data_IF_620633120736
#
_entry.id   IF_620633120736
#
_cell.length_a   1.000
_cell.length_b   1.000
_cell.length_c   1.000
_cell.angle_alpha   90.00
_cell.angle_beta   90.00
_cell.angle_gamma   90.00
#
_symmetry.space_group_name_H-M   'P 1'
#
loop_
_entity.id
_entity.type
_entity.pdbx_description
1 polymer ?
#
# COMPACT_ATOMS: atom_id res chain seq x y z
N UNK A 1 18.72 20.23 17.73
CA UNK A 1 18.86 19.40 16.07
C UNK A 1 19.90 18.76 15.99
N UNK A 2 19.54 17.19 16.01
CA UNK A 2 21.33 16.46 15.43
C UNK A 2 20.80 16.05 14.39
N UNK A 3 21.16 16.41 13.30
CA UNK A 3 20.69 15.91 11.70
C UNK A 3 21.72 14.45 11.65
N UNK A 4 20.65 13.46 11.68
CA UNK A 4 21.16 11.72 11.45
C UNK A 4 20.10 11.40 9.88
N UNK A 5 20.93 10.98 9.36
CA UNK A 5 20.44 10.21 8.37
C UNK A 5 20.29 10.73 6.63
N UNK A 6 21.85 10.92 6.28
CA UNK A 6 21.67 11.03 4.57
C UNK A 6 23.22 10.84 4.69
N UNK A 7 23.76 9.67 4.74
CA UNK A 7 25.15 9.76 4.58
C UNK A 7 25.21 7.46 3.66
N UNK A 8 24.38 7.13 3.02
CA UNK A 8 24.74 5.92 2.23
C UNK A 8 23.55 5.98 0.95
N UNK A 9 23.28 6.65 0.76
CA UNK A 9 22.17 6.72 -1.19
C UNK A 9 22.16 7.83 -2.06
N UNK A 10 23.86 6.82 -2.28
CA UNK A 10 23.78 8.04 -4.03
C UNK A 10 23.80 7.07 -4.81
N UNK A 11 21.85 7.03 -5.31
CA UNK A 11 21.75 6.11 -6.41
C UNK A 11 20.42 6.20 -6.39
N UNK A 12 19.24 7.46 -6.86
CA UNK A 12 18.13 7.79 -7.66
C UNK A 12 17.55 8.49 -6.66
N UNK A 13 17.19 9.52 -6.51
CA UNK A 13 16.42 10.92 -6.35
C UNK A 13 14.94 9.95 -6.12
N UNK A 14 13.93 9.40 -4.94
CA UNK A 14 12.90 9.29 -5.14
C UNK A 14 12.03 10.53 -5.30
N UNK A 15 11.23 10.23 -6.18
CA UNK A 15 9.84 11.33 -6.16
C UNK A 15 9.02 10.76 -5.43
N UNK A 16 8.55 11.24 -4.36
CA UNK A 16 7.28 11.40 -3.17
C UNK A 16 6.41 12.28 -3.93
N UNK A 17 5.06 11.72 -4.12
CA UNK A 17 4.13 12.48 -4.40
C UNK A 17 4.42 14.16 -4.30
N UNK A 18 4.38 14.00 -2.98
CA UNK A 18 4.27 15.31 -1.79
C UNK A 18 5.74 15.25 -0.84
N UNK A 19 6.53 16.09 -0.99
CA UNK A 19 7.69 16.01 0.48
C UNK A 19 6.86 16.90 1.13
N UNK A 20 7.33 15.86 2.24
CA UNK A 20 7.18 17.30 3.84
C UNK A 20 8.35 17.28 3.95
N UNK A 21 8.19 19.22 4.50
CA UNK A 21 9.41 20.39 4.18
C UNK A 21 10.58 20.04 4.92
N UNK A 22 9.97 19.64 6.31
CA UNK A 22 10.88 19.38 7.51
C UNK A 22 11.82 18.16 7.37
N UNK A 23 11.48 17.42 6.74
CA UNK A 23 12.22 16.13 6.81
C UNK A 23 12.07 15.21 8.15
N UNK A 24 10.98 15.26 8.63
CA UNK A 24 10.68 14.88 9.98
C UNK A 24 9.11 13.66 9.78
N UNK A 25 9.13 12.54 10.21
CA UNK A 25 8.18 11.97 10.35
C UNK A 25 7.50 11.69 12.09
N UNK A 26 6.16 12.27 11.75
CA UNK A 26 5.45 12.55 13.28
C UNK A 26 4.31 10.82 12.85
N UNK A 27 4.26 10.81 14.53
CA UNK A 27 3.53 8.92 14.67
C UNK A 27 3.34 9.26 16.15
N UNK A 28 2.85 8.25 16.72
CA UNK A 28 2.98 7.61 17.91
C UNK A 28 3.82 6.97 18.30
N UNK A 29 4.34 6.88 19.76
CA UNK A 29 4.73 6.19 20.40
C UNK A 29 4.37 5.26 21.19
N UNK A 30 3.98 4.31 20.82
CA UNK A 30 3.43 3.08 21.63
C UNK A 30 4.45 2.05 22.42
N UNK A 31 4.35 1.84 23.57
CA UNK A 31 4.64 0.75 24.45
C UNK A 31 4.16 -0.32 24.16
N UNK A 32 4.79 -1.72 23.69
CA UNK A 32 4.03 -2.97 23.83
C UNK A 32 4.95 -3.90 24.53
N UNK A 33 4.02 -4.80 25.29
CA UNK A 33 4.73 -6.06 25.87
C UNK A 33 5.60 -6.83 24.59
N UNK A 34 6.44 -7.58 24.99
CA UNK A 34 6.81 -8.75 24.23
C UNK A 34 6.34 -9.13 23.21
N UNK A 35 5.17 -9.96 23.95
CA UNK A 35 4.22 -11.14 23.30
C UNK A 35 3.25 -9.88 22.04
N UNK A 36 2.77 -8.96 22.31
CA UNK A 36 2.19 -8.31 21.60
C UNK A 36 2.95 -7.66 20.57
N UNK A 37 4.49 -7.14 20.84
CA UNK A 37 5.18 -7.10 19.79
C UNK A 37 5.76 -8.08 18.61
N UNK A 38 5.56 -9.38 19.29
CA UNK A 38 6.04 -10.39 18.16
C UNK A 38 4.60 -10.40 17.19
N UNK A 39 3.34 -9.86 17.60
CA UNK A 39 2.11 -10.15 16.99
C UNK A 39 2.06 -8.76 15.97
N UNK A 40 2.68 -7.57 16.13
CA UNK A 40 3.09 -7.06 14.87
C UNK A 40 4.08 -7.33 14.18
N UNK A 41 5.45 -7.66 14.63
CA UNK A 41 6.31 -8.08 13.87
C UNK A 41 6.05 -9.40 13.02
N UNK A 42 4.49 -10.21 13.53
CA UNK A 42 4.45 -11.13 12.16
C UNK A 42 3.53 -10.56 11.16
N UNK A 43 2.59 -9.57 11.77
CA UNK A 43 1.64 -8.77 11.10
C UNK A 43 2.19 -7.96 9.80
N UNK A 44 3.83 -7.69 10.05
CA UNK A 44 4.29 -6.84 8.87
C UNK A 44 4.75 -7.71 8.09
N UNK A 45 4.89 -8.81 8.19
CA UNK A 45 5.43 -9.74 7.41
C UNK A 45 6.86 -10.44 8.22
N UNK A 46 7.02 -10.32 9.30
CA UNK A 46 8.07 -10.76 10.51
C UNK A 46 8.13 -12.41 9.91
N UNK A 47 9.66 -13.00 9.73
CA UNK A 47 9.08 -14.73 9.75
C UNK A 47 9.98 -14.92 8.16
N UNK A 48 9.62 -14.09 7.45
CA UNK A 48 9.21 -14.26 5.53
C UNK A 48 11.06 -14.66 5.48
N UNK A 49 11.72 -13.99 6.19
CA UNK A 49 13.22 -14.79 5.51
C UNK A 49 13.62 -13.32 3.98
N UNK A 50 14.15 -13.84 3.13
CA UNK A 50 14.99 -12.81 1.98
C UNK A 50 13.68 -12.38 1.33
N UNK A 51 12.39 -12.54 1.83
CA UNK A 51 11.07 -12.27 1.00
C UNK A 51 10.84 -11.12 1.58
N UNK A 52 10.96 -10.75 2.74
CA UNK A 52 10.30 -9.57 3.68
C UNK A 52 10.42 -8.57 3.61
N UNK A 53 9.07 -7.46 3.33
CA UNK A 53 9.32 -6.64 2.57
C UNK A 53 9.57 -5.29 3.81
N UNK A 54 9.42 -5.18 4.76
CA UNK A 54 10.13 -4.41 5.92
C UNK A 54 11.34 -4.46 6.35
N UNK A 55 11.40 -3.67 7.18
CA UNK A 55 12.76 -4.17 7.83
C UNK A 55 13.15 -3.33 9.69
N UNK A 56 12.88 -3.30 10.01
CA UNK A 56 13.02 -3.24 11.99
C UNK A 56 14.43 -1.58 11.83
N UNK A 57 14.08 -0.95 12.07
CA UNK A 57 14.85 -0.02 12.24
C UNK A 57 15.17 0.59 13.83
N UNK A 58 15.75 0.95 14.06
CA UNK A 58 15.97 2.33 15.59
C UNK A 58 15.99 3.61 15.34
N UNK A 59 15.28 4.06 15.91
CA UNK A 59 14.53 5.72 15.49
C UNK A 59 14.74 6.51 16.66
N UNK A 60 15.30 8.11 16.90
CA UNK A 60 15.48 8.32 18.08
C UNK A 60 13.56 9.35 18.16
N UNK A 61 12.84 8.84 18.90
CA UNK A 61 11.39 9.44 18.76
C UNK A 61 11.55 10.57 19.91
N UNK A 62 11.21 12.12 19.34
CA UNK A 62 11.36 13.27 20.35
C UNK A 62 9.73 13.58 20.30
N UNK A 63 9.89 13.37 21.64
CA UNK A 63 8.37 14.05 22.35
C UNK A 63 8.04 15.10 21.88
N UNK A 64 6.81 15.91 21.66
CA UNK A 64 6.48 17.44 21.48
C UNK A 64 6.56 17.99 22.46
N UNK A 65 5.99 17.50 23.61
CA UNK A 65 6.52 17.95 24.74
C UNK A 65 7.60 18.19 25.15
N UNK A 66 8.17 19.05 26.36
CA UNK A 66 9.48 19.46 26.83
C UNK A 66 9.96 18.64 27.97
N UNK A 67 8.49 18.20 28.97
CA UNK A 67 8.34 17.55 29.82
C UNK A 67 9.47 15.92 29.71
N UNK A 68 8.96 15.49 28.28
CA UNK A 68 9.72 14.32 28.82
C UNK A 68 10.90 14.07 27.23
N UNK A 69 12.02 13.48 27.89
CA UNK A 69 13.56 12.85 27.01
C UNK A 69 12.64 12.53 25.87
N UNK A 70 13.76 13.23 24.53
CA UNK A 70 14.01 11.90 23.69
C UNK A 70 14.19 10.74 23.93
N UNK A 71 13.36 9.20 23.27
CA UNK A 71 13.63 7.79 23.33
C UNK A 71 13.64 7.43 22.12
N UNK A 72 14.34 6.24 22.22
CA UNK A 72 15.12 5.12 21.10
C UNK A 72 14.12 4.11 20.80
N UNK A 73 12.97 4.07 19.73
CA UNK A 73 12.06 3.59 19.17
C UNK A 73 12.38 2.56 18.04
N UNK A 74 11.47 1.46 17.91
CA UNK A 74 11.86 0.83 17.01
C UNK A 74 10.37 1.56 15.69
N UNK A 75 10.72 1.13 14.48
CA UNK A 75 10.01 1.42 14.01
C UNK A 75 10.05 0.56 12.55
N UNK A 76 9.44 0.62 11.78
CA UNK A 76 9.65 -0.56 10.10
C UNK A 76 9.36 0.64 8.95
N UNK A 77 10.62 0.13 7.91
CA UNK A 77 10.48 0.72 6.74
C UNK A 77 10.46 -0.23 5.73
N UNK A 78 10.10 0.12 4.86
CA UNK A 78 10.53 -0.94 3.35
C UNK A 78 11.36 -0.76 3.37
N UNK A 79 11.71 -2.69 2.89
CA UNK A 79 13.73 -3.00 2.41
C UNK A 79 13.38 -2.44 1.30
N UNK A 80 15.16 -2.77 1.04
CA UNK A 80 15.35 -1.72 -0.31
C UNK A 80 15.03 -2.58 -1.98
N UNK A 81 14.73 -3.72 -1.62
CA UNK A 81 14.31 -4.50 -2.99
C UNK A 81 13.00 -4.40 -3.05
N UNK A 82 11.58 -3.54 -1.71
CA UNK A 82 10.80 -3.76 -1.90
C UNK A 82 10.37 -2.24 -2.15
N UNK A 83 10.95 -1.28 -2.31
CA UNK A 83 11.04 0.11 -2.72
C UNK A 83 10.65 0.18 -4.32
N UNK A 84 9.53 0.82 -4.20
CA UNK A 84 9.54 1.85 -5.49
C UNK A 84 10.34 2.99 -5.82
N UNK A 85 10.67 3.31 -7.15
CA UNK A 85 11.34 4.29 -7.58
C UNK A 85 10.10 5.49 -7.63
N UNK A 86 9.12 4.87 -7.48
CA UNK A 86 7.95 6.34 -7.71
C UNK A 86 6.90 6.06 -6.58
N UNK A 87 6.81 6.14 -5.50
CA UNK A 87 5.54 5.99 -4.56
C UNK A 87 4.36 6.00 -5.54
N UNK A 88 3.40 5.06 -5.23
CA UNK A 88 1.68 5.09 -5.67
C UNK A 88 1.72 6.42 -4.57
N UNK A 89 -0.04 6.73 -5.42
CA UNK A 89 -1.04 7.02 -3.93
C UNK A 89 -1.52 6.31 -3.38
N UNK A 90 -1.65 6.46 -1.85
CA UNK A 90 -2.15 5.77 -1.17
C UNK A 90 -3.60 5.56 -1.54
N UNK A 91 -4.62 4.82 -1.25
CA UNK A 91 -5.89 4.83 -1.38
C UNK A 91 -6.57 5.49 -0.39
N UNK A 92 -8.23 6.39 -0.76
CA UNK A 92 -8.32 6.82 -0.08
C UNK A 92 -9.04 6.48 1.44
N UNK A 93 -9.26 5.03 1.37
CA UNK A 93 -9.56 4.72 2.84
C UNK A 93 -8.21 4.65 3.96
N UNK A 94 -6.82 3.84 3.26
CA UNK A 94 -5.58 4.37 3.80
C UNK A 94 -5.69 6.01 4.28
N UNK A 95 -5.56 6.32 3.55
CA UNK A 95 -5.38 7.96 3.50
C UNK A 95 -6.25 8.71 4.89
N UNK A 96 -7.59 8.28 5.16
CA UNK A 96 -8.93 8.52 5.91
C UNK A 96 -8.00 7.80 7.38
N UNK A 97 -7.78 6.40 7.44
CA UNK A 97 -6.79 6.26 8.54
C UNK A 97 -6.09 6.98 9.09
N UNK A 98 -5.08 7.61 8.37
CA UNK A 98 -3.77 8.10 8.55
C UNK A 98 -4.33 9.52 9.17
N UNK A 99 -5.47 10.03 8.60
CA UNK A 99 -5.86 11.46 8.78
C UNK A 99 -6.74 11.59 10.17
N UNK A 100 -7.47 10.44 10.53
CA UNK A 100 -8.19 10.58 11.99
C UNK A 100 -7.39 10.19 12.94
N UNK A 101 -6.32 9.09 12.38
CA UNK A 101 -5.15 8.80 13.85
C UNK A 101 -4.47 10.23 14.10
N UNK A 102 -3.88 10.59 13.11
CA UNK A 102 -3.17 12.23 13.18
C UNK A 102 -4.63 12.94 14.17
N UNK A 103 -5.36 13.26 14.00
CA UNK A 103 -5.95 14.28 14.46
C UNK A 103 -6.36 13.47 16.04
N UNK A 104 -7.02 12.65 16.36
CA UNK A 104 -7.13 11.32 17.39
C UNK A 104 -5.53 11.84 18.32
N UNK A 105 -4.43 11.70 18.12
CA UNK A 105 -3.45 11.44 18.36
C UNK A 105 -2.83 13.34 18.91
N UNK A 106 -3.42 14.34 18.35
CA UNK A 106 -2.82 15.41 18.20
C UNK A 106 -1.58 15.81 17.61
N UNK A 107 -1.20 15.37 16.63
CA UNK A 107 -0.15 15.33 15.69
C UNK A 107 -0.36 17.19 15.54
N UNK A 108 0.92 17.44 15.27
CA UNK A 108 1.14 19.14 14.85
C UNK A 108 0.53 19.34 13.46
N UNK A 109 -0.40 20.83 14.06
CA UNK A 109 -1.30 21.30 12.60
C UNK A 109 -0.69 21.26 11.43
N UNK A 110 0.81 21.52 11.11
CA UNK A 110 1.35 21.31 10.34
C UNK A 110 1.23 20.10 9.20
N UNK A 111 1.78 19.26 10.38
CA UNK A 111 1.90 18.04 10.00
C UNK A 111 0.41 17.23 9.01
N UNK A 112 -0.60 17.33 10.33
CA UNK A 112 -2.25 17.10 9.78
C UNK A 112 -2.80 17.55 8.51
N UNK A 113 -2.15 19.05 7.98
CA UNK A 113 -2.47 19.39 6.88
C UNK A 113 -1.85 18.90 5.66
N UNK A 114 -0.27 18.74 5.53
CA UNK A 114 0.60 18.10 4.89
C UNK A 114 -0.26 16.55 4.62
N UNK A 115 -0.82 15.83 5.82
CA UNK A 115 -1.88 15.03 5.24
C UNK A 115 -3.16 15.03 4.52
N UNK A 116 -3.78 15.89 4.76
CA UNK A 116 -4.54 16.43 4.27
C UNK A 116 -4.31 16.78 2.82
N UNK A 117 -3.63 17.34 2.50
CA UNK A 117 -2.84 17.73 1.02
C UNK A 117 -2.49 16.79 0.48
N UNK A 118 -2.09 15.64 0.97
CA UNK A 118 -1.94 14.40 0.22
C UNK A 118 -2.54 13.53 -0.56
N UNK A 119 -1.78 13.50 -2.02
CA UNK A 119 -2.77 13.45 -3.17
C UNK A 119 -3.06 11.62 -2.89
N UNK A 120 -4.29 11.21 -3.16
CA UNK A 120 -5.14 10.44 -2.84
C UNK A 120 -5.50 9.22 -4.35
N UNK A 121 -5.21 8.00 -4.43
CA UNK A 121 -5.90 7.47 -5.33
C UNK A 121 -7.46 7.47 -5.40
N UNK A 122 -7.77 7.87 -6.10
CA UNK A 122 -9.01 8.19 -6.53
C UNK A 122 -9.73 6.49 -6.78
N UNK A 123 -10.97 6.26 -5.88
CA UNK A 123 -11.75 4.59 -6.08
C UNK A 123 -12.10 4.68 -7.63
N UNK A 124 -11.58 2.92 -8.30
CA UNK A 124 -12.09 3.13 -9.42
C UNK A 124 -13.51 3.18 -9.60
N UNK A 125 -14.12 3.15 -10.76
CA UNK A 125 -15.63 3.04 -11.20
C UNK A 125 -16.18 1.68 -10.93
N UNK A 126 -17.54 1.35 -10.54
CA UNK A 126 -18.16 -0.02 -10.43
C UNK A 126 -17.39 -1.17 -11.26
N UNK A 127 -17.79 -0.54 -12.67
CA UNK A 127 -17.36 -1.68 -13.70
C UNK A 127 -15.85 -1.86 -13.52
N UNK A 128 -14.96 -0.92 -13.59
CA UNK A 128 -13.55 -1.30 -13.35
C UNK A 128 -13.27 -2.46 -12.27
N UNK A 129 -14.30 -2.17 -10.92
CA UNK A 129 -13.89 -2.65 -10.12
C UNK A 129 -14.24 -4.13 -9.77
N UNK A 130 -15.77 -4.50 -10.60
CA UNK A 130 -16.09 -5.50 -10.88
C UNK A 130 -14.76 -6.50 -12.00
N UNK A 131 -14.32 -5.46 -12.66
CA UNK A 131 -13.16 -6.34 -13.72
C UNK A 131 -11.99 -6.70 -12.55
N UNK A 132 -11.55 -5.57 -11.75
CA UNK A 132 -10.40 -6.10 -10.77
C UNK A 132 -10.49 -7.39 -9.77
N UNK A 133 -11.93 -7.05 -9.16
CA UNK A 133 -12.18 -8.39 -8.19
C UNK A 133 -12.42 -9.90 -8.70
N UNK A 134 -13.20 -9.92 -10.13
CA UNK A 134 -12.79 -11.09 -10.78
C UNK A 134 -11.19 -11.27 -11.57
N UNK A 135 -10.59 -10.49 -11.88
CA UNK A 135 -9.47 -10.71 -12.16
C UNK A 135 -8.10 -11.49 -10.98
N UNK A 136 -8.65 -10.62 -9.58
CA UNK A 136 -7.85 -11.22 -8.36
C UNK A 136 -8.25 -12.63 -8.62
N UNK A 137 -9.29 -12.98 -8.98
CA UNK A 137 -9.81 -14.66 -8.36
C UNK A 137 -8.41 -15.29 -9.59
N UNK A 138 -8.75 -14.90 -10.87
CA UNK A 138 -7.44 -15.97 -11.82
C UNK A 138 -5.98 -15.44 -10.80
N UNK A 139 -5.94 -14.22 -10.47
CA UNK A 139 -4.02 -13.87 -9.65
C UNK A 139 -4.35 -15.07 -9.35
N UNK A 140 -5.10 -15.39 -8.29
CA UNK A 140 -5.10 -16.02 -6.22
C UNK A 140 -5.08 -17.37 -7.68
N UNK A 141 -5.99 -18.21 -8.35
CA UNK A 141 -5.55 -19.28 -9.17
C UNK A 141 -4.01 -19.43 -10.12
N UNK A 142 -3.57 -18.56 -10.31
CA UNK A 142 -2.53 -18.51 -11.32
C UNK A 142 -0.88 -18.49 -10.25
N UNK A 143 -1.24 -17.80 -9.57
CA UNK A 143 -0.17 -17.79 -8.04
C UNK A 143 -0.16 -19.00 -7.32
N UNK A 144 -0.84 -19.34 -6.34
CA UNK A 144 -1.00 -20.05 -5.58
C UNK A 144 -1.24 -21.68 -6.14
N UNK A 145 -2.22 -21.89 -6.96
CA UNK A 145 -2.38 -23.28 -7.34
C UNK A 145 -1.82 -23.73 -8.95
N UNK A 146 -1.31 -23.05 -9.68
CA UNK A 146 -0.41 -23.02 -10.62
C UNK A 146 0.87 -22.97 -10.26
N UNK A 147 1.33 -22.05 -9.59
CA UNK A 147 2.60 -21.79 -9.35
C UNK A 147 3.16 -21.01 -10.87
N UNK A 148 2.71 -20.13 -11.25
CA UNK A 148 2.92 -19.28 -12.44
C UNK A 148 2.91 -17.58 -12.36
N UNK A 149 4.39 -17.49 -11.17
CA UNK A 149 4.27 -16.16 -11.17
C UNK A 149 4.95 -15.65 -12.39
N UNK A 150 5.04 -15.32 -13.52
CA UNK A 150 5.21 -15.02 -15.03
C UNK A 150 3.90 -14.53 -15.48
N UNK A 151 2.67 -14.71 -15.21
CA UNK A 151 1.46 -14.05 -15.97
C UNK A 151 1.38 -12.80 -14.95
N UNK A 152 1.53 -13.10 -13.43
CA UNK A 152 1.02 -11.96 -12.87
C UNK A 152 2.24 -10.83 -12.76
N UNK A 153 3.50 -11.03 -13.24
CA UNK A 153 4.58 -9.99 -13.58
C UNK A 153 4.44 -9.27 -14.99
N UNK A 154 3.46 -10.36 -15.98
CA UNK A 154 3.57 -9.74 -17.64
C UNK A 154 2.58 -8.74 -16.61
N UNK A 155 1.37 -8.77 -15.95
CA UNK A 155 0.38 -8.57 -16.04
C UNK A 155 1.00 -7.01 -14.74
N UNK A 156 1.40 -7.01 -14.11
CA UNK A 156 1.74 -5.96 -12.85
C UNK A 156 2.66 -4.83 -13.61
N UNK A 157 3.78 -5.34 -15.07
CA UNK A 157 4.51 -4.65 -15.65
C UNK A 157 3.47 -3.39 -16.34
N UNK A 158 2.56 -4.24 -17.06
CA UNK A 158 1.56 -3.48 -18.14
C UNK A 158 0.68 -2.40 -16.96
N UNK A 159 0.05 -2.68 -16.53
CA UNK A 159 -0.87 -2.48 -14.70
C UNK A 159 0.37 -0.94 -14.92
N UNK A 160 1.60 -1.03 -14.47
CA UNK A 160 2.23 -0.50 -13.89
C UNK A 160 2.79 0.89 -15.20
N UNK A 161 2.18 0.11 -16.51
CA UNK A 161 2.66 1.90 -17.28
C UNK A 161 1.38 2.21 -17.90
N UNK A 162 0.11 1.64 -17.67
CA UNK A 162 -1.00 2.21 -17.20
C UNK A 162 -1.54 2.98 -16.68
N UNK A 163 -0.84 3.01 -15.04
CA UNK A 163 -0.71 3.67 -14.14
C UNK A 163 -0.58 5.85 -14.41
N UNK A 164 -1.84 6.01 -14.24
CA UNK A 164 -2.08 7.60 -13.66
C UNK A 164 -2.14 8.40 -12.55
N UNK A 165 -1.12 8.79 -11.88
CA UNK A 165 -1.00 9.30 -10.61
C UNK A 165 -2.28 10.14 -10.72
N UNK A 166 -2.85 10.09 -9.53
CA UNK A 166 -3.69 11.49 -9.13
C UNK A 166 -3.93 12.67 -9.21
N UNK A 167 -2.37 12.82 -8.90
CA UNK A 167 -2.13 14.65 -9.71
C UNK A 167 -2.09 14.93 -10.92
N UNK A 168 -2.67 14.08 -11.71
CA UNK A 168 -2.14 14.42 -13.19
C UNK A 168 -3.82 14.79 -13.53
N UNK A 169 -3.97 16.08 -13.86
CA UNK A 169 -5.16 17.23 -14.14
C UNK A 169 -5.92 16.33 -15.57
N UNK A 170 -5.15 15.91 -16.40
CA UNK A 170 -5.75 15.66 -17.97
C UNK A 170 -6.80 14.71 -17.49
N UNK A 171 -7.88 14.39 -17.96
CA UNK A 171 -9.21 13.82 -18.04
C UNK A 171 -8.88 12.78 -19.31
N UNK A 172 -8.17 13.19 -20.44
CA UNK A 172 -7.94 11.92 -21.50
C UNK A 172 -6.88 11.46 -21.01
N UNK A 173 -6.16 11.41 -20.25
CA UNK A 173 -5.24 10.64 -19.42
C UNK A 173 -5.82 9.57 -18.47
N UNK A 174 -6.94 9.91 -17.91
CA UNK A 174 -7.42 9.50 -16.63
C UNK A 174 -8.26 7.96 -17.97
N UNK A 175 -8.76 8.55 -18.52
CA UNK A 175 -9.65 7.84 -19.40
C UNK A 175 -8.91 6.76 -20.58
N UNK A 176 -8.38 7.36 -20.44
CA UNK A 176 -7.08 6.42 -21.41
C UNK A 176 -5.97 5.11 -20.55
N UNK A 177 -5.70 5.50 -19.55
CA UNK A 177 -5.41 5.02 -18.21
C UNK A 177 -6.28 3.55 -17.50
N UNK A 178 -8.00 4.31 -17.25
CA UNK A 178 -8.82 3.25 -16.89
C UNK A 178 -8.71 2.04 -18.22
N UNK A 179 -9.05 3.07 -19.57
CA UNK A 179 -9.21 1.66 -20.76
C UNK A 179 -8.01 0.95 -20.52
N UNK A 180 -7.24 0.93 -20.81
CA UNK A 180 -5.89 0.24 -21.15
C UNK A 180 -5.44 -0.15 -19.84
N UNK A 181 -6.00 -0.03 -18.40
CA UNK A 181 -6.10 -0.91 -17.37
C UNK A 181 -6.71 -2.27 -17.83
N UNK A 182 -8.28 -1.64 -17.97
CA UNK A 182 -9.54 -2.62 -17.70
C UNK A 182 -9.26 -3.93 -19.46
N UNK A 183 -8.44 -3.39 -20.52
CA UNK A 183 -7.93 -4.28 -21.12
C UNK A 183 -6.84 -5.16 -20.79
N UNK A 184 -6.11 -4.77 -19.74
CA UNK A 184 -5.33 -5.58 -19.17
C UNK A 184 -5.49 -6.42 -18.62
N UNK A 185 -6.68 -6.31 -17.17
CA UNK A 185 -7.64 -6.65 -16.53
C UNK A 185 -8.27 -7.75 -17.07
N UNK A 186 -8.77 -7.58 -18.54
CA UNK A 186 -9.94 -8.54 -18.71
C UNK A 186 -9.67 -9.67 -19.33
N UNK A 187 -9.12 -10.24 -19.77
CA UNK A 187 -8.48 -11.58 -19.80
C UNK A 187 -8.50 -12.62 -18.50
N UNK A 188 -8.26 -11.85 -17.48
CA UNK A 188 -7.95 -12.75 -16.31
C UNK A 188 -9.53 -12.72 -15.29
N UNK A 189 -10.04 -11.45 -15.93
CA UNK A 189 -11.66 -11.22 -15.23
C UNK A 189 -12.42 -12.07 -16.06
N UNK A 190 -12.27 -12.63 -17.29
CA UNK A 190 -12.93 -13.42 -18.00
C UNK A 190 -12.94 -15.20 -17.32
N UNK A 191 -11.93 -15.50 -17.09
CA UNK A 191 -11.51 -16.45 -16.44
C UNK A 191 -12.05 -16.58 -15.01
N UNK A 192 -11.43 -15.37 -14.62
CA UNK A 192 -11.79 -15.52 -12.93
C UNK A 192 -13.44 -15.62 -12.89
N UNK A 193 -15.04 -14.68 -13.68
CA UNK A 193 -15.85 -14.88 -13.42
C UNK A 193 -16.20 -16.58 -13.76
N UNK A 194 -15.85 -16.76 -14.88
CA UNK A 194 -16.30 -18.37 -15.17
C UNK A 194 -15.84 -19.27 -13.93
N UNK A 195 -14.71 -19.43 -13.32
CA UNK A 195 -14.35 -19.85 -12.46
C UNK A 195 -15.29 -19.68 -11.10
N UNK A 196 -16.36 -18.42 -10.65
CA UNK A 196 -16.75 -17.63 -9.63
C UNK A 196 -18.23 -18.62 -9.54
N UNK A 197 -18.39 -18.58 -11.16
CA UNK A 197 -19.47 -19.29 -11.89
C UNK A 197 -19.90 -20.79 -11.53
N UNK A 198 -18.50 -21.22 -12.18
CA UNK A 198 -18.51 -22.62 -11.33
C UNK A 198 -18.82 -22.99 -10.21
N UNK A 199 -17.81 -22.35 -9.20
CA UNK A 199 -18.07 -22.23 -7.67
C UNK A 199 -19.61 -22.14 -7.13
N UNK A 200 -20.15 -21.19 -7.66
CA UNK A 200 -21.56 -20.88 -7.05
C UNK A 200 -22.34 -21.94 -7.64
N UNK A 201 -22.33 -22.58 -8.70
CA UNK A 201 -22.99 -23.72 -9.44
C UNK A 201 -22.82 -25.35 -8.77
N UNK A 202 -21.44 -25.49 -8.24
CA UNK A 202 -21.42 -26.61 -7.39
C UNK A 202 -21.64 -26.46 -5.99
N UNK A 203 -21.47 -25.24 -5.39
CA UNK A 203 -22.07 -25.12 -4.18
C UNK A 203 -20.52 -25.14 -3.59
N UNK A 204 -19.50 -25.29 -3.88
CA UNK A 204 -17.44 -25.01 -3.07
C UNK A 204 -17.35 -23.86 -3.45
N UNK A 205 -17.94 -23.09 -2.97
CA UNK A 205 -17.85 -21.39 -2.82
C UNK A 205 -17.89 -21.57 -1.37
N UNK A 206 -16.17 -20.97 -0.64
CA UNK A 206 -16.38 -20.85 0.59
C UNK A 206 -17.01 -19.74 1.04
N UNK A 207 -17.42 -19.54 2.43
CA UNK A 207 -18.35 -18.36 2.47
C UNK A 207 -17.32 -17.14 3.14
N UNK A 208 -16.13 -16.96 3.18
CA UNK A 208 -15.05 -15.93 3.54
C UNK A 208 -15.01 -15.22 1.91
N UNK A 209 -14.68 -16.38 0.52
CA UNK A 209 -14.51 -15.69 -0.45
C UNK A 209 -15.93 -15.41 -1.06
N UNK A 210 -16.95 -15.54 -0.77
CA UNK A 210 -18.23 -14.90 -1.27
C UNK A 210 -18.31 -13.68 -0.60
N UNK A 211 -18.23 -13.63 0.73
CA UNK A 211 -18.11 -12.18 1.13
C UNK A 211 -17.08 -11.52 0.29
N UNK A 212 -16.07 -11.63 0.27
CA UNK A 212 -14.95 -11.01 -0.36
C UNK A 212 -15.14 -10.30 -1.65
N UNK A 213 -15.74 -11.07 -2.85
CA UNK A 213 -16.46 -11.09 -3.73
C UNK A 213 -17.56 -9.93 -3.67
N UNK A 214 -18.39 -10.30 -2.72
CA UNK A 214 -19.32 -9.55 -2.75
C UNK A 214 -19.67 -7.82 -2.25
N UNK A 215 -18.57 -7.45 -1.31
CA UNK A 215 -18.28 -6.45 -0.98
C UNK A 215 -17.77 -5.59 -2.03
#
# INVERSE_FOLDING_TARGET
GVPHANAANKGRKRAALLDYERGECHGALILLLPEDYERVYISEGGGRGKNQGYEEIVVTAVPYDTDHPPVLAVAYRARAHARLRRDPAPSERYMSILREGARELGLKPCYRKWLEDHPVQQTPNSALQFVARNNMLFTVLTLFLLDMPFLSRVQSFWLYRAYVPPTQTSIVKRVVGGTITSLVLLPGASIGLLLRMSMELTGTMHPKLREFITR
#
